data_IF_697722190830
#
_entry.id   IF_697722190830
#
_cell.length_a   1.000
_cell.length_b   1.000
_cell.length_c   1.000
_cell.angle_alpha   90.00
_cell.angle_beta   90.00
_cell.angle_gamma   90.00
#
_symmetry.space_group_name_H-M   'P 1'
#
loop_
_entity.id
_entity.type
_entity.pdbx_description
1 polymer ?
#
# COMPACT_ATOMS: atom_id res chain seq x y z
N UNK A 1 12.13 36.41 18.73
CA UNK A 1 12.49 36.10 17.31
C UNK A 1 11.74 37.12 16.18
N UNK A 2 13.11 37.89 16.11
CA UNK A 2 13.22 38.99 15.28
C UNK A 2 12.75 38.56 13.50
N UNK A 3 11.82 39.03 13.12
CA UNK A 3 11.33 38.96 11.71
C UNK A 3 11.86 39.35 11.32
N UNK A 4 13.14 38.85 9.86
CA UNK A 4 13.70 39.75 8.97
C UNK A 4 12.42 40.45 8.15
N UNK A 5 12.42 41.56 7.44
CA UNK A 5 11.66 42.06 6.34
C UNK A 5 11.78 41.57 5.27
N UNK A 6 10.37 41.37 4.61
CA UNK A 6 10.40 40.86 3.42
C UNK A 6 10.56 41.36 2.28
N UNK A 7 11.28 41.18 1.18
CA UNK A 7 11.60 41.83 0.06
C UNK A 7 11.19 41.55 -0.70
N UNK A 8 10.28 42.53 -1.30
CA UNK A 8 9.05 42.21 -3.02
C UNK A 8 9.68 42.95 -3.62
N UNK A 9 9.97 42.54 -4.31
CA UNK A 9 10.11 43.10 -5.98
C UNK A 9 8.57 43.04 -6.37
N UNK A 10 8.50 44.98 -6.78
CA UNK A 10 6.92 45.18 -7.96
C UNK A 10 7.66 44.79 -9.37
N UNK A 11 6.66 44.46 -10.23
CA UNK A 11 6.76 45.10 -11.45
C UNK A 11 6.93 45.29 -12.01
N UNK A 12 7.39 46.96 -11.69
CA UNK A 12 8.02 48.22 -11.54
C UNK A 12 9.60 47.67 -11.57
N UNK A 13 10.01 46.69 -11.49
CA UNK A 13 11.44 46.44 -10.66
C UNK A 13 11.92 46.91 -9.49
N UNK A 14 11.06 48.15 -8.73
CA UNK A 14 11.66 48.55 -7.39
C UNK A 14 11.25 47.57 -6.35
N UNK A 15 12.33 47.56 -5.19
CA UNK A 15 12.06 45.95 -4.29
C UNK A 15 11.81 47.01 -3.24
N UNK A 16 11.06 46.70 -2.55
CA UNK A 16 10.10 47.48 -1.27
C UNK A 16 10.33 46.60 -0.13
N UNK A 17 10.80 46.85 0.92
CA UNK A 17 10.67 45.95 2.37
C UNK A 17 9.45 45.99 2.97
N UNK A 18 8.82 44.76 3.00
CA UNK A 18 7.21 45.09 3.37
C UNK A 18 7.57 44.26 4.88
N UNK A 19 6.36 44.54 6.00
CA UNK A 19 6.54 43.66 7.20
C UNK A 19 5.84 42.62 6.73
N UNK A 20 6.02 41.69 7.68
CA UNK A 20 4.75 40.21 7.22
C UNK A 20 4.16 40.25 7.38
N UNK A 21 2.70 40.90 6.99
CA UNK A 21 1.09 40.71 7.18
C UNK A 21 0.92 39.45 7.71
N UNK A 22 -0.60 39.47 8.60
CA UNK A 22 -1.07 38.13 9.12
C UNK A 22 -2.17 38.08 7.97
N UNK A 23 -2.65 37.02 7.22
CA UNK A 23 -4.02 37.15 6.10
C UNK A 23 -4.35 35.89 7.12
N UNK A 24 -6.12 36.11 6.55
CA UNK A 24 -7.41 35.55 6.69
C UNK A 24 -7.69 34.99 5.70
N UNK A 25 -7.96 33.57 5.39
CA UNK A 25 -9.03 33.20 4.47
C UNK A 25 -10.28 33.84 4.49
N UNK A 26 -10.08 33.52 2.93
CA UNK A 26 -11.62 34.62 3.04
C UNK A 26 -12.55 33.56 2.64
N UNK A 27 -12.59 33.08 1.68
CA UNK A 27 -12.98 31.94 0.53
C UNK A 27 -12.27 31.08 0.10
N UNK A 28 -12.64 29.95 -0.17
CA UNK A 28 -11.93 28.71 -0.40
C UNK A 28 -13.13 27.74 -1.60
N UNK A 29 -12.36 27.77 -3.01
CA UNK A 29 -12.62 27.20 -3.89
C UNK A 29 -11.65 25.74 -4.67
N UNK A 30 -12.94 25.02 -5.04
CA UNK A 30 -11.70 23.63 -5.45
C UNK A 30 -12.20 23.22 -7.11
N UNK A 31 -11.45 23.67 -8.12
CA UNK A 31 -11.69 23.12 -9.54
C UNK A 31 -11.22 21.81 -9.67
N UNK A 32 -12.67 20.88 -10.32
CA UNK A 32 -12.07 19.87 -10.22
C UNK A 32 -11.13 19.24 -11.66
N UNK A 33 -11.64 20.14 -13.09
CA UNK A 33 -11.41 19.84 -14.18
C UNK A 33 -10.75 21.30 -15.03
N UNK A 34 -9.42 20.97 -14.23
CA UNK A 34 -8.59 22.62 -14.35
C UNK A 34 -7.62 21.74 -15.62
N UNK A 35 -7.22 22.24 -17.03
CA UNK A 35 -6.13 22.00 -17.50
C UNK A 35 -5.39 23.12 -17.73
N UNK A 36 -4.54 22.99 -17.74
CA UNK A 36 -3.36 23.91 -17.58
C UNK A 36 -2.65 24.28 -18.97
N UNK A 37 -3.26 23.44 -19.97
CA UNK A 37 -3.18 23.77 -21.94
C UNK A 37 -3.34 24.62 -22.55
N UNK A 38 -5.51 24.80 -21.85
CA UNK A 38 -6.50 25.72 -22.35
C UNK A 38 -6.59 26.87 -21.44
N UNK A 39 -6.19 27.61 -21.24
CA UNK A 39 -6.41 29.15 -20.54
C UNK A 39 -7.42 29.73 -20.79
N UNK A 40 -7.60 29.63 -22.00
CA UNK A 40 -9.75 30.37 -22.50
C UNK A 40 -11.02 29.25 -21.70
N UNK A 41 -10.51 27.98 -21.91
CA UNK A 41 -11.22 27.52 -21.59
C UNK A 41 -11.41 27.20 -19.59
N UNK A 42 -10.23 27.71 -18.78
CA UNK A 42 -10.70 27.65 -17.37
C UNK A 42 -11.19 28.68 -17.15
N UNK A 43 -11.64 29.54 -17.88
CA UNK A 43 -12.51 30.68 -17.30
C UNK A 43 -14.14 30.58 -17.79
N UNK A 44 -14.07 28.78 -18.23
CA UNK A 44 -15.47 28.73 -18.32
C UNK A 44 -16.05 28.46 -16.92
N UNK A 45 -17.74 28.94 -16.96
CA UNK A 45 -18.46 28.69 -15.97
C UNK A 45 -18.48 27.18 -15.78
N UNK A 46 -18.44 27.04 -14.23
CA UNK A 46 -18.71 25.30 -13.64
C UNK A 46 -19.74 24.87 -14.35
N UNK A 47 -19.98 23.87 -14.70
CA UNK A 47 -20.94 23.22 -15.30
C UNK A 47 -21.96 22.56 -14.16
N UNK A 48 -21.37 22.48 -12.64
CA UNK A 48 -22.09 22.00 -11.09
C UNK A 48 -21.47 22.46 -10.58
N UNK A 49 -22.10 23.41 -9.50
CA UNK A 49 -21.46 24.03 -8.06
C UNK A 49 -21.97 23.18 -6.71
N UNK A 50 -21.13 22.72 -5.91
CA UNK A 50 -21.33 22.54 -4.66
C UNK A 50 -21.01 22.87 -3.94
N UNK A 51 -21.68 23.54 -2.46
CA UNK A 51 -21.72 23.97 -1.56
C UNK A 51 -21.30 23.12 -0.26
N UNK A 52 -20.28 23.01 0.12
CA UNK A 52 -20.04 22.47 1.52
C UNK A 52 -18.94 22.75 2.82
N UNK A 53 -19.50 22.60 3.52
CA UNK A 53 -18.90 23.62 5.01
C UNK A 53 -17.91 24.83 4.42
N UNK A 54 -18.94 25.33 3.41
CA UNK A 54 -18.33 27.20 3.31
C UNK A 54 -17.34 27.06 2.39
N UNK A 55 -16.59 25.76 1.65
CA UNK A 55 -16.03 25.37 0.26
C UNK A 55 -16.56 25.61 -0.74
N UNK A 56 -16.41 25.75 -1.81
CA UNK A 56 -17.31 25.85 -3.22
C UNK A 56 -16.79 25.01 -3.95
N UNK A 57 -16.98 23.84 -4.29
CA UNK A 57 -16.47 22.75 -5.42
C UNK A 57 -17.54 22.89 -6.57
N UNK A 58 -16.50 23.53 -7.79
CA UNK A 58 -16.96 23.61 -8.66
C UNK A 58 -16.04 22.70 -9.97
N UNK A 59 -17.18 21.65 -10.60
CA UNK A 59 -17.34 20.25 -11.32
C UNK A 59 -17.25 21.11 -12.85
N UNK A 60 -16.28 20.49 -13.71
CA UNK A 60 -16.39 21.23 -15.24
C UNK A 60 -17.30 20.31 -16.07
N UNK A 61 -16.92 19.72 -17.59
CA UNK A 61 -18.11 18.76 -18.64
C UNK A 61 -17.84 17.99 -18.05
N UNK A 62 -17.26 17.06 -17.07
CA UNK A 62 -16.96 15.43 -16.63
C UNK A 62 -18.19 15.55 -15.30
N UNK A 63 -18.82 16.62 -15.03
CA UNK A 63 -19.57 16.28 -13.95
C UNK A 63 -19.17 15.75 -12.42
N UNK A 64 -19.76 15.30 -11.77
CA UNK A 64 -19.12 14.78 -10.08
C UNK A 64 -17.93 13.79 -10.65
N UNK A 65 -16.66 13.87 -10.80
CA UNK A 65 -16.13 12.78 -11.12
C UNK A 65 -15.37 12.43 -9.53
N UNK A 66 -15.34 13.46 -9.06
CA UNK A 66 -15.35 12.46 -7.68
C UNK A 66 -16.35 13.23 -6.46
N UNK A 67 -16.49 12.12 -5.27
CA UNK A 67 -17.37 12.82 -4.15
C UNK A 67 -17.39 14.25 -3.90
N UNK A 68 -18.09 14.98 -3.50
CA UNK A 68 -17.79 16.28 -2.90
C UNK A 68 -17.15 16.26 -1.07
N UNK A 69 -17.66 15.12 -0.55
CA UNK A 69 -17.14 15.03 0.74
C UNK A 69 -15.68 14.40 0.83
N UNK A 70 -14.84 13.55 -0.46
CA UNK A 70 -14.05 13.04 -0.34
C UNK A 70 -13.18 14.66 -0.43
N UNK A 71 -13.23 15.39 -1.23
CA UNK A 71 -12.66 16.88 -1.41
C UNK A 71 -12.63 17.33 -0.40
N UNK A 72 -13.73 17.73 -0.15
CA UNK A 72 -13.66 18.67 1.59
C UNK A 72 -12.81 18.14 2.37
N UNK A 73 -12.87 16.47 2.62
CA UNK A 73 -12.06 16.10 3.47
C UNK A 73 -10.65 16.20 3.01
N UNK A 74 -10.14 16.18 2.01
CA UNK A 74 -8.84 16.30 1.59
C UNK A 74 -7.90 17.59 2.07
N UNK A 75 -9.12 18.91 2.17
CA UNK A 75 -9.09 20.31 1.77
C UNK A 75 -8.96 20.61 3.62
N UNK A 76 -7.59 21.41 3.77
CA UNK A 76 -7.58 21.73 5.33
C UNK A 76 -7.48 23.04 5.57
N UNK A 77 -7.34 23.43 4.52
CA UNK A 77 -7.60 25.31 4.21
C UNK A 77 -9.25 25.52 4.41
N UNK A 78 -9.50 26.34 5.35
CA UNK A 78 -10.59 26.66 5.72
C UNK A 78 -10.97 28.03 5.88
N UNK A 79 -12.29 29.14 5.46
CA UNK A 79 -12.70 29.88 5.25
C UNK A 79 -12.64 30.76 6.69
N UNK A 80 -12.09 32.00 6.96
CA UNK A 80 -12.33 33.08 8.11
C UNK A 80 -10.95 32.26 9.18
N UNK A 81 -10.12 31.20 8.86
CA UNK A 81 -9.22 30.98 9.67
C UNK A 81 -7.99 31.85 8.91
N UNK A 82 -7.16 31.84 10.15
CA UNK A 82 -5.48 32.74 9.49
C UNK A 82 -4.76 31.61 8.73
N UNK A 83 -4.40 32.20 7.68
CA UNK A 83 -3.25 31.57 6.76
C UNK A 83 -2.26 30.87 7.33
N UNK A 84 -1.75 29.64 7.56
CA UNK A 84 -0.96 28.70 7.48
C UNK A 84 -0.24 27.93 6.95
N UNK A 85 1.30 27.99 6.01
CA UNK A 85 1.72 27.28 5.14
C UNK A 85 1.86 25.86 5.54
N UNK A 86 1.64 25.29 6.90
CA UNK A 86 1.37 23.76 7.11
C UNK A 86 -0.08 23.00 6.46
N UNK A 87 -1.05 24.38 6.50
CA UNK A 87 -2.16 23.54 6.07
C UNK A 87 -2.19 23.62 5.10
N UNK A 88 -1.68 24.31 4.41
CA UNK A 88 -1.53 24.59 2.78
C UNK A 88 -0.67 23.13 2.16
N UNK A 89 0.76 22.63 2.70
CA UNK A 89 1.14 21.63 2.97
C UNK A 89 0.73 19.94 2.91
N UNK A 90 0.12 20.02 4.18
CA UNK A 90 -1.23 19.26 4.25
C UNK A 90 -2.25 19.15 3.24
N UNK A 91 -2.56 20.26 2.55
CA UNK A 91 -3.93 19.88 1.46
C UNK A 91 -3.25 19.40 0.48
N UNK A 92 -2.14 20.31 -0.10
CA UNK A 92 -1.43 19.75 -1.31
C UNK A 92 -1.24 17.94 -1.19
N UNK A 93 -0.21 17.51 -0.04
CA UNK A 93 -0.07 16.28 0.17
C UNK A 93 -1.40 15.17 0.00
N UNK A 94 -2.54 15.61 0.84
CA UNK A 94 -3.83 14.89 0.65
C UNK A 94 -4.55 14.73 -0.40
N UNK A 95 -4.45 15.95 -1.37
CA UNK A 95 -4.57 15.99 -2.72
C UNK A 95 -3.83 15.46 -3.65
N UNK A 96 -2.59 15.49 -3.15
CA UNK A 96 -1.50 14.35 -4.22
C UNK A 96 -1.55 12.59 -3.92
N UNK A 97 -2.87 12.06 -2.81
CA UNK A 97 -3.12 10.68 -1.96
C UNK A 97 -4.42 10.62 -3.52
N UNK A 98 -4.88 11.20 -3.79
CA UNK A 98 -5.86 10.92 -4.64
C UNK A 98 -5.56 10.83 -6.37
N UNK A 99 -5.70 9.90 -6.56
CA UNK A 99 -5.23 8.74 -7.36
C UNK A 99 -6.34 8.78 -8.46
N UNK A 100 -7.19 9.46 -8.31
CA UNK A 100 -8.13 10.07 -9.65
C UNK A 100 -7.72 11.89 -10.32
N UNK A 101 -6.86 12.30 -9.28
CA UNK A 101 -6.47 13.34 -9.44
C UNK A 101 -4.70 13.11 -9.95
N UNK A 102 -4.56 13.61 -11.41
CA UNK A 102 -2.84 14.54 -11.98
C UNK A 102 -2.38 14.99 -11.36
N UNK A 103 -2.52 16.31 -11.08
CA UNK A 103 -1.86 17.37 -10.96
C UNK A 103 -2.87 18.23 -9.61
N UNK A 104 -2.60 18.90 -9.04
CA UNK A 104 -2.45 19.99 -7.55
C UNK A 104 -2.11 21.04 -7.93
N UNK A 105 -2.70 22.54 -8.01
CA UNK A 105 -2.32 23.76 -7.88
C UNK A 105 -3.07 24.54 -7.07
N UNK A 106 -2.20 24.83 -5.60
CA UNK A 106 -3.03 26.15 -4.64
C UNK A 106 -2.30 27.17 -4.80
N UNK A 107 -3.35 27.82 -5.32
CA UNK A 107 -3.15 29.29 -5.89
C UNK A 107 -3.84 30.34 -4.75
N UNK A 108 -3.65 31.73 -4.08
CA UNK A 108 -3.51 32.39 -3.39
C UNK A 108 -3.88 33.98 -4.12
N UNK A 109 -4.98 34.61 -3.79
CA UNK A 109 -5.46 35.71 -4.87
C UNK A 109 -5.27 36.91 -3.72
N UNK A 110 -4.80 38.16 -3.43
CA UNK A 110 -5.24 39.23 -2.09
C UNK A 110 -6.39 39.59 -2.61
N UNK A 111 -7.55 39.68 -1.59
CA UNK A 111 -8.79 40.75 -1.22
C UNK A 111 -8.73 41.87 -0.38
N UNK A 112 -8.81 42.94 -0.09
CA UNK A 112 -8.98 44.13 0.58
C UNK A 112 -10.37 43.89 0.64
N UNK A 113 -10.75 43.33 2.32
CA UNK A 113 -12.36 43.65 2.58
C UNK A 113 -12.37 44.52 3.90
N UNK A 114 -13.27 45.76 4.28
CA UNK A 114 -12.95 46.73 5.64
C UNK A 114 -11.67 46.54 5.80
N UNK A 115 -11.12 47.28 5.09
CA UNK A 115 -9.44 47.16 5.04
C UNK A 115 -8.71 46.24 6.24
N UNK A 116 -8.88 45.28 5.62
CA UNK A 116 -8.66 43.88 6.43
C UNK A 116 -8.08 43.43 5.05
N UNK A 117 -6.65 42.94 5.19
CA UNK A 117 -6.03 41.65 3.42
C UNK A 117 -6.38 40.61 3.95
N UNK A 118 -6.81 40.13 2.96
CA UNK A 118 -7.90 38.52 3.31
C UNK A 118 -7.11 37.97 1.64
N UNK A 119 -7.07 36.53 1.77
CA UNK A 119 -6.89 35.77 0.85
C UNK A 119 -7.90 34.66 0.25
N UNK A 120 -8.08 35.12 -0.89
CA UNK A 120 -9.33 33.84 -1.58
C UNK A 120 -8.29 32.58 -2.13
N UNK A 121 -8.52 31.49 -1.49
CA UNK A 121 -7.98 30.35 -2.05
C UNK A 121 -8.39 29.60 -2.99
N UNK A 122 -7.93 29.08 -4.11
CA UNK A 122 -8.25 28.59 -5.32
C UNK A 122 -7.29 27.09 -5.52
N UNK A 123 -7.90 26.30 -5.34
CA UNK A 123 -7.35 24.70 -5.60
C UNK A 123 -7.65 24.06 -6.65
N UNK A 124 -6.93 23.89 -7.38
CA UNK A 124 -6.95 23.86 -9.15
C UNK A 124 -6.55 22.39 -9.13
N UNK A 125 -7.67 21.15 -9.80
CA UNK A 125 -6.77 19.66 -10.03
C UNK A 125 -7.36 19.12 -11.21
N UNK A 126 -5.96 19.08 -11.50
CA UNK A 126 -6.78 17.92 -13.21
C UNK A 126 -7.08 16.63 -12.82
N UNK A 127 -7.79 15.79 -13.50
CA UNK A 127 -8.11 14.55 -13.30
C UNK A 127 -7.39 13.74 -14.19
N UNK A 128 -6.80 12.40 -13.38
CA UNK A 128 -6.23 11.48 -14.06
C UNK A 128 -6.67 10.61 -15.08
N UNK A 129 -6.06 9.95 -15.75
CA UNK A 129 -6.40 8.63 -16.70
C UNK A 129 -7.16 7.60 -15.35
N UNK A 130 -8.46 6.92 -16.11
CA UNK A 130 -8.67 6.90 -14.85
C UNK A 130 -8.53 4.83 -14.53
N UNK A 131 -8.49 4.63 -16.11
CA UNK A 131 -8.06 3.23 -16.50
C UNK A 131 -6.55 2.86 -17.03
N UNK A 132 -6.19 2.09 -16.27
CA UNK A 132 -4.74 1.53 -16.99
C UNK A 132 -4.45 -0.11 -17.10
N UNK A 133 -3.54 -0.66 -18.49
CA UNK A 133 -3.55 -1.42 -18.52
C UNK A 133 -2.30 -1.75 -18.87
N UNK A 134 -1.61 -3.16 -17.95
CA UNK A 134 -0.34 -3.37 -17.84
C UNK A 134 -0.15 -4.51 -18.85
N UNK A 135 0.96 -4.94 -19.58
CA UNK A 135 1.22 -6.63 -19.65
C UNK A 135 2.89 -6.25 -19.34
N UNK A 136 3.27 -7.73 -18.77
CA UNK A 136 4.76 -7.96 -18.17
C UNK A 136 5.23 -9.50 -19.03
N UNK A 137 6.45 -9.64 -19.97
CA UNK A 137 7.18 -10.50 -20.26
C UNK A 137 8.26 -10.85 -19.38
N UNK A 138 8.28 -11.59 -19.05
CA UNK A 138 9.34 -12.64 -18.08
C UNK A 138 9.95 -13.39 -18.95
N UNK A 139 11.37 -13.72 -19.32
CA UNK A 139 12.19 -14.68 -19.05
C UNK A 139 13.00 -15.59 -17.79
N UNK A 140 13.31 -16.14 -17.79
CA UNK A 140 14.09 -16.81 -16.15
C UNK A 140 15.06 -17.76 -16.59
N UNK A 141 16.10 -17.64 -15.87
CA UNK A 141 17.05 -18.95 -15.83
C UNK A 141 17.21 -19.26 -14.43
N UNK A 142 16.99 -19.84 -13.75
CA UNK A 142 17.14 -20.54 -12.58
C UNK A 142 17.85 -21.81 -12.65
N UNK A 143 19.24 -21.92 -12.14
CA UNK A 143 20.41 -22.96 -11.85
C UNK A 143 20.09 -23.95 -13.42
N UNK A 144 19.96 -23.27 -14.49
CA UNK A 144 19.87 -24.10 -16.27
C UNK A 144 18.75 -24.49 -16.47
N UNK A 145 17.90 -23.79 -15.49
CA UNK A 145 15.96 -24.17 -15.66
C UNK A 145 15.78 -23.05 -16.24
N UNK A 146 15.44 -22.86 -17.71
CA UNK A 146 14.72 -22.00 -18.52
C UNK A 146 13.39 -21.65 -18.33
N UNK A 147 12.89 -21.15 -17.79
CA UNK A 147 11.22 -20.51 -17.95
C UNK A 147 10.82 -19.13 -18.26
N UNK A 148 9.61 -18.71 -18.75
CA UNK A 148 8.49 -17.78 -19.03
C UNK A 148 7.82 -17.52 -18.53
N UNK A 149 7.42 -15.99 -17.78
CA UNK A 149 5.97 -15.69 -17.03
C UNK A 149 5.61 -14.59 -17.89
N UNK A 150 4.12 -14.34 -18.39
CA UNK A 150 3.16 -13.48 -18.49
C UNK A 150 2.23 -13.01 -17.43
N UNK A 151 2.26 -11.58 -17.37
CA UNK A 151 1.05 -11.02 -16.22
C UNK A 151 0.39 -10.11 -17.38
N UNK A 152 -0.90 -10.09 -16.84
CA UNK A 152 -1.89 -8.77 -17.27
C UNK A 152 -2.15 -8.39 -16.64
N UNK A 153 -2.03 -6.83 -15.88
CA UNK A 153 -2.89 -6.26 -15.10
C UNK A 153 -3.49 -5.01 -15.51
N UNK A 154 -4.73 -4.77 -14.74
CA UNK A 154 -5.72 -3.84 -14.87
C UNK A 154 -6.18 -2.79 -13.62
N UNK A 155 -6.01 -1.45 -13.94
CA UNK A 155 -6.35 -0.33 -13.15
C UNK A 155 -7.55 0.49 -13.23
N UNK A 156 -8.17 0.72 -12.02
CA UNK A 156 -9.18 1.52 -11.89
C UNK A 156 -9.32 2.24 -10.74
N UNK A 157 -8.66 3.80 -11.18
CA UNK A 157 -8.26 4.71 -10.02
C UNK A 157 -9.99 5.65 -9.35
N UNK A 158 -10.72 5.39 -9.72
CA UNK A 158 -11.72 6.02 -8.99
C UNK A 158 -13.20 5.02 -9.03
N UNK A 159 -12.58 3.59 -8.39
CA UNK A 159 -13.90 2.83 -8.72
C UNK A 159 -15.29 3.26 -8.41
N UNK A 160 -15.08 4.23 -7.17
CA UNK A 160 -16.92 4.53 -6.48
C UNK A 160 -16.88 5.95 -6.58
N UNK A 161 -16.12 6.91 -6.82
CA UNK A 161 -16.03 8.39 -7.23
C UNK A 161 -15.67 8.74 -5.55
N UNK A 162 -14.54 8.04 -4.98
CA UNK A 162 -13.79 8.28 -3.76
C UNK A 162 -12.76 8.13 -4.08
N UNK A 163 -11.92 8.31 -5.31
CA UNK A 163 -10.42 7.55 -5.22
C UNK A 163 -10.24 6.59 -4.60
N UNK A 164 -10.71 5.73 -4.59
CA UNK A 164 -10.47 4.17 -4.76
C UNK A 164 -9.79 3.43 -6.15
N UNK A 165 -8.83 2.98 -5.70
CA UNK A 165 -7.78 1.93 -6.02
C UNK A 165 -8.15 0.49 -6.70
N UNK A 166 -8.71 0.32 -7.30
CA UNK A 166 -9.07 -1.08 -8.02
C UNK A 166 -7.84 -1.77 -8.83
N UNK A 167 -7.47 -3.00 -8.35
CA UNK A 167 -6.10 -3.52 -9.43
C UNK A 167 -6.36 -4.96 -8.99
N UNK A 168 -6.51 -5.27 -10.93
CA UNK A 168 -6.76 -7.12 -10.90
C UNK A 168 -5.28 -6.98 -11.80
N UNK A 169 -4.69 -8.55 -10.73
CA UNK A 169 -3.76 -8.99 -11.87
C UNK A 169 -4.13 -10.82 -12.01
N UNK A 170 -3.35 -10.90 -13.37
CA UNK A 170 -3.68 -12.19 -13.78
C UNK A 170 -2.12 -12.70 -14.13
N UNK A 171 -1.31 -13.69 -13.46
CA UNK A 171 -0.24 -14.32 -14.17
C UNK A 171 -0.15 -15.70 -14.39
N UNK A 172 0.96 -16.12 -15.29
CA UNK A 172 1.25 -17.53 -15.89
C UNK A 172 2.28 -17.86 -15.77
N UNK A 173 3.12 -18.47 -15.22
CA UNK A 173 4.32 -18.94 -15.54
C UNK A 173 4.82 -20.35 -15.46
N UNK A 174 5.94 -20.94 -16.39
CA UNK A 174 6.00 -21.91 -16.70
C UNK A 174 7.73 -22.80 -16.48
N UNK A 175 8.22 -23.37 -16.39
CA UNK A 175 9.38 -23.61 -16.36
C UNK A 175 9.24 -24.92 -16.45
N UNK A 176 10.77 -25.39 -17.48
CA UNK A 176 11.28 -26.08 -18.03
C UNK A 176 12.21 -26.97 -17.14
N UNK A 177 11.99 -28.02 -16.62
CA UNK A 177 12.83 -28.73 -15.61
C UNK A 177 13.98 -29.05 -16.29
N UNK A 178 15.25 -29.61 -15.80
CA UNK A 178 16.56 -29.97 -16.68
C UNK A 178 16.85 -30.71 -15.06
N UNK A 179 16.40 -31.68 -14.78
CA UNK A 179 17.17 -33.13 -14.17
C UNK A 179 16.18 -34.24 -14.10
N UNK A 180 17.25 -35.34 -14.12
CA UNK A 180 17.34 -36.63 -14.37
C UNK A 180 15.98 -37.41 -13.83
N UNK A 181 15.37 -36.53 -12.76
CA UNK A 181 14.20 -37.18 -12.31
C UNK A 181 12.82 -36.61 -12.45
N UNK A 182 12.98 -35.51 -13.34
CA UNK A 182 12.10 -34.68 -14.63
C UNK A 182 11.14 -34.61 -15.76
N UNK A 183 11.64 -36.46 -15.94
CA UNK A 183 11.15 -37.13 -17.31
C UNK A 183 9.88 -36.48 -17.49
N UNK A 184 9.18 -35.12 -18.44
CA UNK A 184 7.71 -35.20 -18.84
C UNK A 184 7.00 -34.40 -18.01
N UNK A 185 7.23 -33.82 -17.00
CA UNK A 185 6.84 -32.43 -15.40
C UNK A 185 7.84 -31.55 -15.40
N UNK A 186 7.12 -30.58 -16.43
CA UNK A 186 7.69 -29.04 -15.57
C UNK A 186 6.58 -28.43 -14.70
N UNK A 187 6.93 -27.13 -14.01
CA UNK A 187 6.76 -25.72 -13.38
C UNK A 187 5.64 -25.29 -14.26
N UNK A 188 4.51 -25.12 -13.50
CA UNK A 188 3.21 -24.40 -14.32
C UNK A 188 2.96 -23.78 -12.67
N UNK A 189 2.86 -22.50 -12.98
CA UNK A 189 2.06 -21.35 -11.99
C UNK A 189 1.36 -20.82 -12.91
N UNK A 190 0.07 -20.86 -12.05
CA UNK A 190 -0.99 -19.08 -12.57
C UNK A 190 -1.63 -18.80 -11.29
N UNK A 191 -1.60 -17.17 -11.39
CA UNK A 191 -1.99 -16.61 -10.26
C UNK A 191 -2.92 -15.57 -10.43
N UNK A 192 -4.10 -15.14 -9.79
CA UNK A 192 -4.75 -14.15 -10.13
C UNK A 192 -4.83 -13.39 -8.84
N UNK A 193 -4.55 -11.98 -8.49
CA UNK A 193 -4.67 -11.12 -7.63
C UNK A 193 -5.94 -9.83 -8.02
N UNK A 194 -7.20 -9.82 -7.10
CA UNK A 194 -7.77 -8.46 -7.06
C UNK A 194 -7.56 -8.08 -5.42
N UNK A 195 -7.29 -6.67 -5.81
CA UNK A 195 -7.54 -5.40 -4.67
C UNK A 195 -7.95 -4.01 -4.79
N UNK A 196 -8.52 -3.51 -3.45
CA UNK A 196 -9.32 -2.22 -3.65
C UNK A 196 -8.29 -1.84 -2.30
N UNK A 197 -7.83 -0.24 -2.81
CA UNK A 197 -7.08 0.64 -1.98
C UNK A 197 -8.03 1.63 -1.67
N UNK A 198 -8.63 1.90 -0.55
CA UNK A 198 -9.26 2.89 -0.25
C UNK A 198 -8.10 3.98 0.04
N UNK A 199 -8.06 5.19 -0.42
CA UNK A 199 -7.30 6.66 0.43
C UNK A 199 -7.61 6.64 1.66
N UNK A 200 -8.94 6.47 2.07
CA UNK A 200 -8.90 7.34 3.29
C UNK A 200 -9.62 6.22 4.71
N UNK A 201 -9.52 6.36 5.83
CA UNK A 201 -10.55 5.62 6.53
C UNK A 201 -12.03 5.62 6.58
N UNK A 202 -12.75 4.57 7.02
CA UNK A 202 -14.07 4.74 7.36
C UNK A 202 -14.67 5.06 8.78
N UNK A 203 -13.68 5.49 9.48
CA UNK A 203 -14.00 5.46 10.96
C UNK A 203 -13.65 7.23 10.86
N UNK A 204 -14.11 7.79 11.45
CA UNK A 204 -13.86 9.81 11.56
C UNK A 204 -13.15 9.91 12.87
N UNK A 205 -12.93 9.35 13.84
CA UNK A 205 -11.92 8.92 14.93
C UNK A 205 -10.70 8.78 14.66
N UNK A 206 -9.95 7.82 13.74
CA UNK A 206 -8.86 8.18 13.32
C UNK A 206 -8.28 8.70 12.29
N UNK A 207 -7.25 9.42 12.19
CA UNK A 207 -6.12 10.43 11.92
C UNK A 207 -6.40 10.47 10.32
N UNK A 208 -6.46 11.09 9.63
CA UNK A 208 -6.68 11.21 8.02
C UNK A 208 -5.72 11.17 6.95
N UNK A 209 -4.12 10.44 7.42
CA UNK A 209 -3.30 9.61 6.82
C UNK A 209 -3.71 8.19 6.59
N UNK A 210 -4.43 7.80 7.00
CA UNK A 210 -5.00 6.29 7.06
C UNK A 210 -5.54 5.61 6.21
N UNK A 211 -4.54 4.86 5.20
CA UNK A 211 -5.55 3.83 3.92
C UNK A 211 -5.71 2.57 4.45
N UNK A 212 -6.79 2.07 3.45
CA UNK A 212 -7.25 0.37 3.93
C UNK A 212 -7.15 0.17 2.74
N UNK A 213 -6.24 -1.62 2.46
CA UNK A 213 -5.94 -2.11 1.28
C UNK A 213 -7.31 -3.06 2.02
N UNK A 214 -8.05 -4.11 1.01
CA UNK A 214 -8.32 -5.14 0.61
C UNK A 214 -7.78 -6.19 -0.62
N UNK A 215 -7.11 -6.61 -0.20
CA UNK A 215 -6.58 -7.90 -1.29
C UNK A 215 -7.44 -9.14 -1.20
N UNK A 216 -7.61 -9.94 -2.55
CA UNK A 216 -7.71 -11.48 -2.46
C UNK A 216 -6.69 -11.86 -3.57
N UNK A 217 -6.36 -13.01 -3.37
CA UNK A 217 -5.33 -13.43 -4.49
C UNK A 217 -5.71 -15.03 -4.63
N UNK A 218 -5.46 -15.70 -5.60
CA UNK A 218 -5.46 -16.96 -5.73
C UNK A 218 -3.76 -16.88 -6.59
N UNK A 219 -3.29 -18.36 -6.38
CA UNK A 219 -2.28 -19.04 -6.80
C UNK A 219 -2.85 -20.49 -6.94
N UNK A 220 -2.01 -21.00 -7.82
CA UNK A 220 -2.00 -23.06 -8.01
C UNK A 220 -0.67 -22.73 -8.86
N UNK A 221 0.18 -23.88 -8.34
CA UNK A 221 1.39 -23.94 -8.52
C UNK A 221 1.16 -25.53 -9.01
N UNK A 222 2.19 -26.28 -9.76
CA UNK A 222 1.95 -27.77 -9.87
C UNK A 222 3.37 -27.61 -10.49
N UNK A 223 3.75 -28.51 -9.69
CA UNK A 223 5.13 -29.15 -9.92
C UNK A 223 4.86 -30.56 -9.77
N UNK A 224 6.37 -31.63 -10.31
CA UNK A 224 6.70 -32.77 -10.39
C UNK A 224 6.23 -33.11 -9.35
N UNK A 225 6.82 -33.03 -7.51
CA UNK A 225 6.75 -33.49 -7.14
C UNK A 225 5.06 -33.53 -5.65
N UNK A 226 4.58 -31.87 -6.01
CA UNK A 226 2.92 -31.60 -6.11
C UNK A 226 2.41 -30.70 -6.65
N UNK A 227 0.99 -30.27 -6.52
CA UNK A 227 0.51 -29.31 -6.88
C UNK A 227 -0.35 -28.78 -5.67
N UNK A 228 -0.24 -27.47 -5.46
CA UNK A 228 -1.02 -26.85 -4.20
C UNK A 228 -1.62 -25.27 -4.88
N UNK A 229 -2.20 -25.52 -3.94
CA UNK A 229 -3.28 -24.10 -4.58
C UNK A 229 -3.82 -23.28 -3.13
N UNK A 230 -3.41 -21.96 -2.91
CA UNK A 230 -3.61 -20.99 -2.10
C UNK A 230 -4.63 -20.54 -2.46
N UNK A 231 -5.61 -19.74 -1.53
CA UNK A 231 -6.59 -18.36 -1.38
C UNK A 231 -6.48 -17.83 -0.42
N UNK A 232 -5.90 -16.79 -0.86
CA UNK A 232 -5.30 -15.18 0.11
C UNK A 232 -6.72 -14.06 -0.07
N UNK A 233 -6.74 -13.85 1.97
CA UNK A 233 -8.09 -12.72 1.48
C UNK A 233 -7.18 -11.65 2.96
N UNK A 234 -6.83 -10.91 2.23
CA UNK A 234 -6.44 -10.05 3.45
C UNK A 234 -7.12 -8.47 3.41
N UNK A 235 -7.10 -7.65 4.80
CA UNK A 235 -7.49 -6.38 5.24
C UNK A 235 -6.59 -5.65 5.83
N UNK A 236 -5.27 -4.48 5.61
CA UNK A 236 -4.64 -4.14 5.76
C UNK A 236 -5.08 -2.87 5.98
N UNK A 237 -5.05 -1.96 6.93
CA UNK A 237 -4.42 -0.55 7.06
C UNK A 237 -2.82 -0.20 7.08
N UNK A 238 -3.35 1.10 6.32
CA UNK A 238 -1.19 1.41 6.21
C UNK A 238 -1.52 2.95 6.53
N UNK A 239 -0.64 3.64 7.01
CA UNK A 239 -0.50 4.82 7.34
C UNK A 239 0.74 5.31 7.84
N UNK A 240 1.69 6.59 7.29
CA UNK A 240 2.65 7.15 7.64
C UNK A 240 2.45 8.27 8.63
N UNK A 241 3.60 8.64 9.55
CA UNK A 241 3.85 9.45 10.76
C UNK A 241 3.30 11.06 9.99
N UNK A 242 2.74 12.15 10.45
CA UNK A 242 2.78 13.63 10.00
C UNK A 242 3.99 13.99 10.30
N UNK A 243 4.87 13.81 11.11
CA UNK A 243 6.11 14.33 12.18
C UNK A 243 7.25 13.76 10.99
N UNK A 244 6.80 12.31 10.48
CA UNK A 244 8.38 11.50 10.35
C UNK A 244 7.31 10.58 8.85
N UNK A 245 7.54 11.11 7.65
CA UNK A 245 6.95 10.73 6.06
C UNK A 245 8.03 9.57 6.17
N UNK A 246 8.85 9.22 6.39
CA UNK A 246 9.98 8.20 6.53
C UNK A 246 9.50 6.84 7.03
N UNK A 247 8.77 6.80 8.07
CA UNK A 247 7.93 5.82 8.78
C UNK A 247 6.50 5.32 8.30
N UNK A 248 6.97 4.06 8.00
CA UNK A 248 5.42 3.46 7.42
C UNK A 248 4.83 2.32 8.28
N UNK A 249 3.90 2.65 8.62
CA UNK A 249 2.96 1.21 9.30
C UNK A 249 2.11 0.76 8.58
N UNK A 250 1.66 -0.43 8.55
CA UNK A 250 0.92 -1.48 8.05
C UNK A 250 0.20 -1.86 8.88
N UNK A 251 -0.78 -2.36 9.49
CA UNK A 251 -1.78 -3.47 10.45
C UNK A 251 -1.92 -4.18 9.56
N UNK A 252 -1.69 -5.60 9.31
CA UNK A 252 -2.81 -6.42 8.75
C UNK A 252 -3.62 -6.64 9.99
N UNK A 253 -5.18 -6.29 9.88
CA UNK A 253 -6.38 -6.99 10.79
C UNK A 253 -6.55 -7.91 10.24
N UNK A 254 -6.71 -8.67 9.51
CA UNK A 254 -7.12 -9.96 9.16
C UNK A 254 -6.14 -10.09 7.79
N UNK A 255 -5.42 -11.70 8.06
CA UNK A 255 -4.63 -12.17 6.98
C UNK A 255 -5.06 -13.86 6.89
N UNK A 256 -5.59 -14.37 6.33
CA UNK A 256 -6.19 -15.31 5.92
C UNK A 256 -5.81 -15.83 4.52
N UNK A 257 -4.99 -17.32 4.55
CA UNK A 257 -4.38 -18.18 3.20
C UNK A 257 -4.94 -19.28 4.15
N UNK A 258 -5.75 -19.67 2.81
CA UNK A 258 -6.10 -21.31 2.72
C UNK A 258 -5.26 -22.39 1.57
N UNK A 259 -4.49 -23.14 2.32
CA UNK A 259 -3.50 -24.09 1.63
C UNK A 259 -3.88 -25.20 1.44
N UNK A 260 -4.51 -25.70 0.47
CA UNK A 260 -5.04 -26.76 -0.66
C UNK A 260 -3.91 -28.09 -1.25
N UNK A 261 -3.76 -29.11 -0.46
CA UNK A 261 -2.49 -29.52 -1.79
C UNK A 261 -3.70 -30.57 -2.42
N UNK A 262 -3.79 -30.91 -2.95
CA UNK A 262 -4.88 -31.40 -3.95
C UNK A 262 -3.81 -33.29 -4.54
N UNK A 263 -2.68 -32.98 -5.07
CA UNK A 263 -2.16 -34.04 -4.97
C UNK A 263 -0.55 -33.72 -4.53
N UNK A 264 0.10 -34.95 -3.95
CA UNK A 264 1.48 -35.04 -3.52
C UNK A 264 2.07 -36.37 -4.15
N UNK A 265 3.20 -36.50 -5.07
CA UNK A 265 3.93 -37.53 -5.79
C UNK A 265 4.49 -38.72 -3.99
N UNK A 266 4.39 -39.88 -4.60
CA UNK A 266 4.30 -41.10 -3.32
C UNK A 266 5.90 -40.74 -3.17
N UNK A 267 6.74 -40.79 -4.47
CA UNK A 267 8.33 -40.76 -4.22
C UNK A 267 8.79 -39.65 -3.17
N UNK A 268 7.80 -38.40 -3.28
CA UNK A 268 8.77 -37.08 -2.42
C UNK A 268 7.56 -36.98 -1.21
N UNK A 269 6.81 -37.89 -0.46
CA UNK A 269 6.17 -38.45 0.31
C UNK A 269 7.56 -39.08 1.20
N UNK A 270 7.76 -40.42 0.75
CA UNK A 270 8.87 -41.37 0.70
C UNK A 270 10.08 -40.48 1.14
N UNK A 271 10.39 -39.50 0.80
CA UNK A 271 11.97 -38.68 0.96
C UNK A 271 11.49 -37.58 1.86
N UNK A 272 10.70 -37.75 2.47
CA UNK A 272 9.79 -36.16 4.18
C UNK A 272 9.72 -37.13 5.18
N UNK A 273 10.22 -36.34 6.34
CA UNK A 273 10.07 -36.98 7.88
C UNK A 273 8.40 -36.82 7.65
N UNK A 274 7.51 -38.03 8.23
CA UNK A 274 6.39 -37.81 8.49
C UNK A 274 5.95 -36.39 9.29
N UNK A 275 6.62 -35.66 10.24
CA UNK A 275 6.42 -34.69 11.30
C UNK A 275 6.40 -33.32 9.82
N UNK A 276 7.46 -33.00 8.30
CA UNK A 276 7.15 -32.99 7.87
C UNK A 276 6.11 -32.82 6.98
N UNK A 277 5.59 -34.08 6.41
CA UNK A 277 4.90 -34.25 5.68
C UNK A 277 3.15 -33.75 6.50
N UNK A 278 2.91 -33.88 7.52
CA UNK A 278 1.86 -33.87 8.70
C UNK A 278 1.85 -32.14 8.33
N UNK A 279 2.88 -31.80 8.91
CA UNK A 279 2.36 -30.32 9.34
C UNK A 279 2.58 -29.13 7.81
N UNK A 280 3.16 -29.15 6.95
CA UNK A 280 3.82 -28.53 5.92
C UNK A 280 2.95 -29.06 4.17
N UNK A 281 2.75 -30.38 4.22
CA UNK A 281 2.18 -31.08 2.41
C UNK A 281 0.81 -31.41 3.43
N UNK A 282 0.12 -30.78 4.23
CA UNK A 282 -1.71 -31.00 4.26
C UNK A 282 -2.20 -29.65 4.16
N UNK A 283 -3.70 -29.82 3.67
CA UNK A 283 -4.75 -28.93 3.97
C UNK A 283 -4.88 -27.90 5.25
N UNK A 284 -4.56 -26.36 5.16
CA UNK A 284 -4.27 -25.83 6.13
C UNK A 284 -4.74 -24.20 5.94
N UNK A 285 -5.64 -24.03 7.31
CA UNK A 285 -6.04 -22.41 7.38
C UNK A 285 -4.79 -21.65 8.02
N UNK A 286 -4.41 -20.65 7.57
CA UNK A 286 -3.97 -19.68 8.65
C UNK A 286 -4.81 -18.66 8.74
N UNK A 287 -4.98 -18.03 9.78
CA UNK A 287 -5.96 -16.67 9.97
C UNK A 287 -5.10 -15.82 11.23
N UNK A 288 -4.75 -14.81 10.47
CA UNK A 288 -4.27 -14.07 11.57
C UNK A 288 -4.08 -12.49 11.35
N UNK A 289 -3.16 -12.13 12.14
CA UNK A 289 -3.33 -10.36 11.79
C UNK A 289 -2.00 -10.35 12.58
N UNK A 290 -1.36 -8.51 11.92
CA UNK A 290 0.45 -8.71 12.09
C UNK A 290 0.30 -7.02 12.22
N UNK A 291 1.35 -6.36 12.47
CA UNK A 291 1.73 -5.36 12.71
C UNK A 291 3.10 -5.14 12.04
N UNK A 292 3.89 -4.26 11.33
CA UNK A 292 5.02 -3.93 10.01
C UNK A 292 5.05 -2.88 10.71
N UNK A 293 6.49 -2.41 11.19
CA UNK A 293 6.78 -1.09 10.94
C UNK A 293 7.82 -1.11 9.92
N UNK A 294 8.08 0.41 9.00
CA UNK A 294 9.02 0.48 8.37
C UNK A 294 9.74 1.54 8.10
N UNK A 295 11.33 2.37 8.54
CA UNK A 295 11.86 3.71 8.31
C UNK A 295 12.71 3.46 7.42
N UNK A 296 13.04 4.66 6.25
CA UNK A 296 13.84 4.59 5.49
C UNK A 296 14.09 6.03 5.24
N UNK A 297 15.27 6.57 5.64
CA UNK A 297 16.07 7.73 5.56
C UNK A 297 16.33 8.14 3.97
N UNK A 298 16.31 7.43 2.99
CA UNK A 298 16.59 7.66 2.27
C UNK A 298 16.10 8.92 1.72
N UNK A 299 16.75 10.22 1.02
CA UNK A 299 16.60 10.74 0.01
C UNK A 299 16.75 11.43 -1.04
N UNK A 300 15.74 11.52 -1.98
CA UNK A 300 16.04 11.23 -3.43
C UNK A 300 17.20 13.20 -4.00
N UNK A 301 16.72 13.89 -3.10
CA UNK A 301 17.61 15.13 -3.40
C UNK A 301 18.93 15.21 -3.15
N UNK A 302 19.09 14.10 -2.35
CA UNK A 302 20.96 13.78 -1.72
C UNK A 302 21.17 12.73 -1.94
N UNK A 303 21.76 12.52 -3.14
CA UNK A 303 21.98 10.88 -3.12
C UNK A 303 23.45 10.37 -2.83
N UNK A 304 24.06 11.21 -2.44
CA UNK A 304 25.63 11.07 -1.02
C UNK A 304 25.56 10.75 -0.10
N UNK A 305 24.07 11.01 0.55
CA UNK A 305 23.94 10.98 1.92
C UNK A 305 23.92 8.88 2.20
N UNK A 306 24.47 9.03 3.46
CA UNK A 306 24.57 7.67 3.57
C UNK A 306 22.80 7.13 4.07
N UNK A 307 22.52 6.06 3.80
CA UNK A 307 21.17 5.22 4.06
C UNK A 307 21.12 5.06 4.71
N UNK A 308 20.03 4.57 5.79
CA UNK A 308 19.69 3.55 6.43
C UNK A 308 18.17 3.05 6.20
N UNK A 309 17.74 1.77 6.75
CA UNK A 309 16.42 1.39 6.68
C UNK A 309 16.14 0.32 7.87
N UNK A 310 15.34 -0.22 8.45
CA UNK A 310 14.79 -0.53 9.41
C UNK A 310 13.40 -0.93 9.31
N UNK A 311 13.05 -2.32 9.54
CA UNK A 311 11.98 -3.10 9.64
C UNK A 311 11.82 -3.74 10.59
N UNK A 312 10.72 -4.18 11.61
CA UNK A 312 10.01 -4.70 12.27
C UNK A 312 9.01 -4.93 11.55
N UNK A 313 8.64 -6.67 11.66
CA UNK A 313 7.24 -6.93 11.35
C UNK A 313 6.91 -8.30 12.51
N UNK A 314 5.78 -8.55 13.11
CA UNK A 314 5.53 -9.24 14.09
C UNK A 314 3.59 -9.56 13.35
N UNK A 315 3.74 -11.18 13.39
CA UNK A 315 2.33 -11.88 13.20
C UNK A 315 2.24 -12.66 14.30
N UNK A 316 0.74 -13.21 14.35
CA UNK A 316 -0.05 -14.24 14.89
C UNK A 316 -0.59 -14.53 14.63
N UNK A 317 -1.42 -16.06 14.75
CA UNK A 317 -2.11 -16.77 14.05
C UNK A 317 -2.65 -17.75 14.79
N UNK A 318 -3.72 -18.31 14.20
CA UNK A 318 -4.87 -19.40 14.83
C UNK A 318 -5.12 -18.55 16.59
N UNK A 319 -4.91 -17.61 17.40
CA UNK A 319 -5.58 -17.54 18.42
C UNK A 319 -7.07 -17.07 18.80
N UNK A 320 -7.09 -16.39 17.71
CA UNK A 320 -8.95 -15.98 17.98
C UNK A 320 -9.39 -17.12 17.25
N UNK A 321 -9.19 -18.03 16.48
CA UNK A 321 -10.13 -19.29 16.36
C UNK A 321 -9.84 -20.42 17.44
N UNK A 322 -8.72 -19.96 18.38
CA UNK A 322 -8.36 -21.23 19.60
C UNK A 322 -9.51 -21.11 20.32
N UNK A 323 -9.23 -19.51 20.70
CA UNK A 323 -10.37 -19.11 21.30
C UNK A 323 -11.89 -19.60 21.23
N UNK A 324 -12.38 -19.04 20.17
CA UNK A 324 -13.75 -19.59 19.77
C UNK A 324 -13.40 -21.05 20.11
N UNK A 325 -12.87 -22.11 19.56
CA UNK A 325 -12.82 -23.53 19.41
C UNK A 325 -13.11 -23.81 21.03
N UNK A 326 -12.61 -23.29 21.92
CA UNK A 326 -12.36 -23.44 22.88
C UNK A 326 -13.71 -22.96 23.86
N UNK A 327 -14.29 -21.73 23.09
CA UNK A 327 -15.21 -21.08 24.01
C UNK A 327 -16.67 -22.10 23.44
N UNK A 328 -16.74 -22.47 22.29
CA UNK A 328 -17.98 -23.16 22.16
C UNK A 328 -18.20 -24.54 22.07
N UNK A 329 -16.82 -25.59 22.83
CA UNK A 329 -16.77 -26.75 23.46
C UNK A 329 -16.30 -27.63 22.17
N UNK A 330 -15.83 -26.74 20.75
CA UNK A 330 -15.23 -27.82 19.68
C UNK A 330 -14.89 -29.23 20.02
N UNK A 331 -14.98 -30.19 19.30
CA UNK A 331 -14.16 -31.08 19.66
C UNK A 331 -12.67 -31.25 18.70
N UNK A 332 -11.79 -32.10 18.99
CA UNK A 332 -10.30 -32.17 19.12
C UNK A 332 -10.06 -33.78 18.31
N UNK A 333 -9.34 -33.06 17.29
CA UNK A 333 -9.38 -34.50 16.60
C UNK A 333 -8.26 -35.50 17.27
N UNK A 334 -7.44 -36.93 16.91
CA UNK A 334 -6.56 -37.59 17.52
C UNK A 334 -5.67 -36.93 17.79
N UNK A 335 -5.39 -36.23 17.18
CA UNK A 335 -3.65 -35.61 17.64
C UNK A 335 -3.96 -34.14 18.36
N UNK A 336 -5.25 -34.10 19.10
CA UNK A 336 -5.45 -33.10 20.18
C UNK A 336 -5.75 -31.73 19.60
N UNK A 337 -6.05 -31.48 18.26
CA UNK A 337 -6.07 -30.59 17.08
C UNK A 337 -7.49 -29.65 17.22
N UNK A 338 -7.79 -28.84 17.24
CA UNK A 338 -8.91 -28.04 16.73
C UNK A 338 -8.67 -28.18 15.16
N UNK A 339 -10.31 -28.31 14.42
CA UNK A 339 -10.50 -28.11 12.97
C UNK A 339 -11.91 -26.75 12.41
N UNK A 340 -11.19 -26.05 11.74
CA UNK A 340 -11.82 -25.48 11.00
C UNK A 340 -12.59 -25.69 9.87
N UNK A 341 -14.51 -25.89 9.53
CA UNK A 341 -15.08 -26.78 8.95
C UNK A 341 -14.18 -27.87 8.15
N UNK A 342 -13.55 -28.59 9.25
CA UNK A 342 -12.89 -30.20 9.03
C UNK A 342 -11.41 -30.06 8.57
N UNK A 343 -10.67 -28.19 8.66
CA UNK A 343 -9.40 -28.51 8.50
C UNK A 343 -8.50 -27.91 9.69
N UNK A 344 -7.51 -28.41 9.61
CA UNK A 344 -6.79 -28.12 10.71
C UNK A 344 -6.28 -26.16 10.20
N UNK A 345 -5.99 -25.71 11.29
CA UNK A 345 -5.51 -24.19 11.23
C UNK A 345 -4.16 -23.83 12.37
N UNK A 346 -4.03 -23.26 11.56
CA UNK A 346 -2.10 -22.75 11.94
C UNK A 346 -2.84 -22.17 13.31
N UNK A 347 -1.66 -21.86 14.39
CA UNK A 347 -1.29 -21.31 15.34
C UNK A 347 0.08 -21.25 16.04
N UNK A 348 0.86 -19.85 15.70
CA UNK A 348 2.15 -19.75 15.92
C UNK A 348 1.99 -18.03 16.18
N UNK A 349 3.02 -17.24 16.37
CA UNK A 349 3.74 -16.10 16.66
C UNK A 349 5.30 -15.96 15.91
N UNK A 350 5.13 -15.17 14.97
CA UNK A 350 6.09 -14.86 14.01
C UNK A 350 7.17 -13.10 14.66
N UNK A 351 7.87 -12.88 14.73
CA UNK A 351 9.03 -11.69 15.04
C UNK A 351 10.15 -11.65 13.54
N UNK A 352 10.53 -10.31 12.85
CA UNK A 352 10.92 -10.32 12.04
C UNK A 352 11.82 -8.85 12.13
N UNK A 353 12.91 -8.76 12.36
CA UNK A 353 13.80 -7.21 11.89
C UNK A 353 14.73 -7.16 11.50
N UNK A 354 14.72 -6.65 10.06
CA UNK A 354 15.84 -6.18 9.18
C UNK A 354 16.52 -4.94 9.20
N UNK A 355 17.65 -4.87 9.04
CA UNK A 355 18.61 -3.59 9.28
C UNK A 355 19.45 -3.91 7.81
N UNK A 356 19.55 -2.36 6.98
CA UNK A 356 19.98 -1.98 6.12
C UNK A 356 20.83 -1.36 6.25
N UNK A 357 22.02 -0.75 5.94
CA UNK A 357 22.64 0.53 5.52
C UNK A 357 23.51 0.65 4.50
N UNK A 358 23.63 1.38 4.00
CA UNK A 358 24.60 1.91 2.85
C UNK A 358 25.25 3.52 3.33
N UNK A 359 26.57 2.94 3.21
CA UNK A 359 27.22 4.03 3.21
C UNK A 359 27.98 4.72 1.82
N UNK A 360 27.71 5.70 1.80
CA UNK A 360 28.73 6.34 0.74
C UNK A 360 29.82 6.50 0.86
N UNK A 361 31.14 5.62 0.16
CA UNK A 361 32.42 5.66 0.17
C UNK A 361 33.01 7.38 -0.65
N UNK A 362 32.24 7.58 -2.05
CA UNK A 362 32.43 8.43 -2.83
C UNK A 362 31.25 8.23 -4.03
N UNK A 363 31.96 9.10 -4.81
CA UNK A 363 30.53 9.61 -6.02
C UNK A 363 30.07 8.71 -6.88
N UNK A 364 31.00 6.91 -6.93
CA UNK A 364 30.97 6.06 -7.61
C UNK A 364 30.49 4.54 -6.89
N UNK A 365 31.29 4.63 -5.38
CA UNK A 365 30.96 3.70 -4.57
C UNK A 365 30.31 3.81 -3.49
N UNK A 366 29.60 2.41 -2.95
CA UNK A 366 29.21 2.95 -1.68
C UNK A 366 29.17 1.21 -1.18
N UNK A 367 29.20 1.20 0.28
CA UNK A 367 29.13 -0.03 0.88
C UNK A 367 27.83 0.01 1.41
N UNK A 368 26.86 -1.55 1.19
CA UNK A 368 25.61 -1.85 1.98
C UNK A 368 26.04 -3.00 2.57
N UNK A 369 25.46 -3.42 3.57
CA UNK A 369 25.08 -4.47 3.89
C UNK A 369 23.84 -4.07 4.49
N UNK A 370 23.32 -5.85 5.06
CA UNK A 370 22.10 -5.68 5.60
C UNK A 370 21.93 -7.01 6.76
N UNK A 371 21.23 -6.97 7.78
CA UNK A 371 21.44 -8.13 8.80
C UNK A 371 19.66 -8.15 8.91
N UNK A 372 19.55 -9.14 9.07
CA UNK A 372 17.91 -10.00 9.35
C UNK A 372 17.97 -10.90 10.33
N UNK A 373 17.43 -10.84 11.38
CA UNK A 373 16.72 -11.29 12.07
C UNK A 373 15.47 -11.90 12.59
N UNK A 374 14.69 -13.31 12.13
CA UNK A 374 13.64 -13.94 12.48
C UNK A 374 13.45 -15.05 13.32
N UNK A 375 12.42 -14.84 14.11
CA UNK A 375 11.72 -15.97 15.13
C UNK A 375 10.64 -16.31 14.67
N UNK A 376 10.19 -17.60 14.75
CA UNK A 376 8.62 -18.05 15.00
C UNK A 376 8.80 -19.00 15.86
N UNK A 377 7.54 -18.89 16.53
CA UNK A 377 7.37 -19.96 17.30
C UNK A 377 5.57 -20.71 17.22
N UNK A 378 5.46 -21.77 16.74
CA UNK A 378 4.61 -22.62 16.60
C UNK A 378 4.23 -22.70 18.17
N UNK A 379 2.60 -23.00 18.68
CA UNK A 379 2.13 -23.43 20.08
C UNK A 379 0.51 -24.01 19.79
N UNK A 380 -0.24 -24.48 20.85
CA UNK A 380 -1.27 -24.86 20.95
C UNK A 380 -1.60 -25.73 19.60
N UNK A 381 -2.85 -25.10 18.92
CA UNK A 381 -2.95 -26.18 17.76
C UNK A 381 -2.16 -26.51 16.67
N UNK A 382 -0.59 -25.92 16.33
CA UNK A 382 0.51 -25.97 15.77
C UNK A 382 1.76 -26.79 16.90
N UNK A 383 2.30 -27.59 15.90
CA UNK A 383 3.85 -28.14 16.05
C UNK A 383 4.86 -27.51 15.06
N UNK A 384 4.97 -27.02 14.30
CA UNK A 384 5.71 -26.23 13.23
C UNK A 384 4.67 -25.25 12.69
N UNK A 385 5.52 -24.21 11.83
CA UNK A 385 5.33 -23.38 11.01
C UNK A 385 4.68 -24.21 10.11
N UNK A 386 3.68 -23.13 9.56
CA UNK A 386 3.31 -23.58 7.97
C UNK A 386 4.42 -23.32 7.27
N UNK A 387 4.62 -23.83 5.82
CA UNK A 387 5.52 -23.36 4.98
C UNK A 387 5.87 -22.36 4.21
N UNK A 388 4.08 -22.10 4.33
CA UNK A 388 4.36 -20.31 4.23
C UNK A 388 4.75 -19.09 4.65
N UNK A 389 5.11 -19.68 6.28
CA UNK A 389 5.47 -18.48 7.26
C UNK A 389 7.44 -19.14 7.21
N UNK A 390 7.86 -20.47 7.30
CA UNK A 390 8.78 -21.31 7.92
C UNK A 390 10.04 -20.66 7.19
N UNK A 391 10.83 -20.14 7.11
CA UNK A 391 12.27 -19.46 6.93
C UNK A 391 13.15 -20.63 6.21
N UNK A 392 13.46 -20.38 5.10
CA UNK A 392 14.21 -21.29 4.20
C UNK A 392 15.95 -20.20 3.78
N UNK A 393 16.73 -21.20 4.24
CA UNK A 393 18.32 -20.86 3.96
C UNK A 393 18.60 -21.09 2.67
N UNK A 394 18.92 -20.24 1.59
CA UNK A 394 19.69 -20.23 0.42
C UNK A 394 19.03 -21.51 -0.50
N UNK A 395 19.06 -20.91 -1.45
CA UNK A 395 18.95 -21.42 -2.81
C UNK A 395 18.69 -20.38 -3.71
N UNK A 396 18.52 -20.94 -5.30
CA UNK A 396 19.34 -19.61 -5.99
C UNK A 396 17.93 -18.70 -6.48
N UNK A 397 17.28 -18.59 -6.29
CA UNK A 397 16.03 -17.55 -5.83
C UNK A 397 15.71 -17.04 -3.81
N UNK A 398 16.88 -16.96 -3.33
CA UNK A 398 16.55 -17.37 -1.86
C UNK A 398 17.43 -15.39 -1.88
N UNK A 399 17.72 -14.69 -2.76
CA UNK A 399 18.09 -13.41 -2.31
C UNK A 399 16.85 -12.22 -2.23
#
# INVERSE_FOLDING_TARGET
MLLKPYRLQKPDGTVVDTLHRQYYIKDVSIVTDYDPLTLEENNAMPYDTVRTDGIDILYGKNGRSIRPGVLRKSNYIMPGRLYNERTVEQTYSSFATLRALRNVNIRFSEVEENDTMKLNCTILTSPAKLQGFGVDLEGTNSAGDFGFASSLSYQHRNLFKGSEVFSAKVRGAYEALTGSQSEGNNFWEFGAEASVLFPRFLFPFLHENFRRKMKVNYSIQTRPEFKRAIVSAGWNYIWQERSNMQARHVFKLLDIDYVHLPKISQSFKDSLPESTLLYNFTDQFIVGSGYTYSFNNYDPQNRLRNTHSVRFSFEMAGNLLYGLSRLTGADKDDEGRYKLFGINYAQFVKGDIDFSKSIVLDNRNKLAFHIGIGVGYPYGNSKMLPFERSYFSGGANSV
#
